data_IF_360239132354
#
_entry.id   IF_360239132354
#
_cell.length_a   1.000
_cell.length_b   1.000
_cell.length_c   1.000
_cell.angle_alpha   90.00
_cell.angle_beta   90.00
_cell.angle_gamma   90.00
#
_symmetry.space_group_name_H-M   'P 1'
#
loop_
_entity.id
_entity.type
_entity.pdbx_description
1 polymer ?
#
# COMPACT_ATOMS: atom_id res chain seq x y z
N UNK A 1 14.39 -7.02 39.45
CA UNK A 1 14.33 -6.34 38.13
C UNK A 1 14.14 -7.01 36.93
N UNK A 2 12.81 -6.01 36.77
CA UNK A 2 12.32 -6.25 35.33
C UNK A 2 12.84 -6.75 34.01
N UNK A 3 13.11 -7.16 33.45
CA UNK A 3 13.92 -7.68 32.45
C UNK A 3 13.25 -6.63 31.07
N UNK A 4 13.77 -5.66 31.10
CA UNK A 4 13.81 -4.86 29.94
C UNK A 4 13.71 -5.49 28.73
N UNK A 5 11.76 -5.47 28.19
CA UNK A 5 11.73 -6.29 26.68
C UNK A 5 12.05 -5.00 26.07
N UNK A 6 13.37 -5.36 25.62
CA UNK A 6 14.05 -4.36 24.27
C UNK A 6 12.76 -4.54 23.45
N UNK A 7 12.28 -3.63 22.99
CA UNK A 7 11.27 -3.22 21.90
C UNK A 7 11.92 -3.38 20.83
N UNK A 8 11.81 -4.35 19.98
CA UNK A 8 12.73 -4.42 18.24
C UNK A 8 11.41 -4.06 17.58
N UNK A 9 11.96 -2.67 17.65
CA UNK A 9 11.39 -2.13 16.66
C UNK A 9 11.40 -2.40 15.14
N UNK A 10 10.93 -3.05 14.43
CA UNK A 10 11.09 -3.70 12.80
C UNK A 10 11.00 -2.48 12.07
N UNK A 11 12.29 -3.22 11.06
CA UNK A 11 12.89 -2.17 10.19
C UNK A 11 12.02 -1.82 9.21
N UNK A 12 11.33 -0.79 9.34
CA UNK A 12 10.63 0.36 8.54
C UNK A 12 11.25 0.98 7.90
N UNK A 13 12.50 1.53 7.93
CA UNK A 13 12.86 2.54 7.77
C UNK A 13 13.48 1.72 5.97
N UNK A 14 13.87 0.50 6.22
CA UNK A 14 14.55 0.94 4.57
C UNK A 14 13.63 0.07 3.97
N UNK A 15 11.90 -0.60 4.24
CA UNK A 15 11.03 -1.32 3.77
C UNK A 15 10.57 0.05 3.07
N UNK A 16 10.35 0.91 3.66
CA UNK A 16 9.81 2.82 3.18
C UNK A 16 10.73 3.19 2.17
N UNK A 17 11.86 3.51 2.61
CA UNK A 17 12.94 3.94 1.71
C UNK A 17 13.17 3.04 0.44
N UNK A 18 13.26 2.00 0.21
CA UNK A 18 12.46 1.20 -1.05
C UNK A 18 11.34 1.47 -1.51
N UNK A 19 10.50 1.79 -0.77
CA UNK A 19 9.35 1.86 -1.83
C UNK A 19 9.48 3.18 -1.88
N UNK A 20 9.98 4.47 -1.46
CA UNK A 20 9.85 5.95 -1.95
C UNK A 20 10.82 5.86 -3.16
N UNK A 21 12.07 5.09 -3.51
CA UNK A 21 12.53 4.96 -4.88
C UNK A 21 11.80 4.15 -5.58
N UNK A 22 11.13 3.27 -5.76
CA UNK A 22 9.90 2.73 -6.28
C UNK A 22 8.89 3.30 -7.22
N UNK A 23 8.60 4.02 -6.11
CA UNK A 23 7.26 5.20 -6.03
C UNK A 23 8.14 6.44 -7.08
N UNK A 24 9.21 7.14 -7.10
CA UNK A 24 9.79 7.73 -7.51
C UNK A 24 10.18 7.26 -9.27
N UNK A 25 10.48 6.26 -8.98
CA UNK A 25 10.92 5.60 -10.67
C UNK A 25 9.86 5.39 -11.08
N UNK A 26 8.29 4.87 -10.72
CA UNK A 26 7.32 4.46 -11.37
C UNK A 26 6.64 5.94 -12.26
N UNK A 27 6.81 6.80 -10.91
CA UNK A 27 6.46 8.52 -11.13
C UNK A 27 7.54 8.96 -12.64
N UNK A 28 8.40 8.45 -12.51
CA UNK A 28 9.23 9.42 -13.63
C UNK A 28 8.97 8.66 -15.06
N UNK A 29 8.70 7.09 -15.10
CA UNK A 29 7.97 6.34 -15.94
C UNK A 29 7.27 6.53 -17.12
N UNK A 30 5.84 6.83 -15.89
CA UNK A 30 4.54 6.79 -16.19
C UNK A 30 4.68 8.33 -16.81
N UNK A 31 5.53 9.20 -16.81
CA UNK A 31 4.96 10.88 -17.61
C UNK A 31 6.59 10.68 -18.47
N UNK A 32 7.62 9.93 -18.39
CA UNK A 32 8.19 9.14 -19.80
C UNK A 32 7.05 8.83 -20.98
N UNK A 33 6.39 7.67 -20.72
CA UNK A 33 5.24 6.71 -21.76
C UNK A 33 4.14 7.05 -21.30
N UNK A 34 3.43 7.94 -21.11
CA UNK A 34 1.83 7.94 -20.54
C UNK A 34 0.78 7.12 -21.18
N UNK A 35 0.00 6.42 -20.94
CA UNK A 35 -0.60 5.73 -20.88
C UNK A 35 -1.81 6.90 -21.95
N UNK A 36 -2.13 5.99 -23.65
CA UNK A 36 -3.02 7.20 -24.39
C UNK A 36 -4.41 7.33 -24.22
N UNK A 37 -4.84 6.44 -23.20
CA UNK A 37 -6.10 6.47 -22.84
C UNK A 37 -6.45 7.19 -21.28
N UNK A 38 -5.74 8.21 -20.93
CA UNK A 38 -5.54 8.69 -19.74
C UNK A 38 -5.21 8.18 -18.64
N UNK A 39 -5.88 9.09 -17.52
CA UNK A 39 -5.63 7.73 -16.10
C UNK A 39 -4.30 8.10 -15.06
N UNK A 40 -3.41 9.08 -15.82
CA UNK A 40 -2.18 9.29 -15.39
C UNK A 40 -2.33 10.38 -14.34
N UNK A 41 -3.21 11.15 -14.46
CA UNK A 41 -3.55 12.48 -12.91
C UNK A 41 -3.89 11.57 -11.89
N UNK A 42 -4.55 10.53 -11.93
CA UNK A 42 -5.10 9.81 -10.78
C UNK A 42 -4.48 8.76 -10.36
N UNK A 43 -3.63 8.38 -11.27
CA UNK A 43 -2.09 7.56 -10.90
C UNK A 43 -1.03 8.13 -10.29
N UNK A 44 -0.93 9.42 -10.75
CA UNK A 44 0.40 9.99 -9.66
C UNK A 44 -0.60 10.95 -8.64
N UNK A 45 -1.47 10.98 -8.77
CA UNK A 45 -1.98 11.87 -7.03
C UNK A 45 -1.70 10.16 -6.41
N UNK A 46 -2.66 9.12 -6.16
CA UNK A 46 -2.11 8.29 -5.76
C UNK A 46 -1.17 7.55 -5.28
N UNK A 47 0.02 7.61 -6.09
CA UNK A 47 1.37 7.56 -6.03
C UNK A 47 1.99 8.57 -5.04
N UNK A 48 1.56 10.00 -5.51
CA UNK A 48 2.35 11.10 -4.14
C UNK A 48 1.93 10.77 -3.17
N UNK A 49 0.33 11.02 -2.85
CA UNK A 49 0.14 10.31 -1.10
C UNK A 49 0.75 9.19 -0.51
N UNK A 50 1.01 8.46 -1.75
CA UNK A 50 1.57 7.14 -1.05
C UNK A 50 3.50 7.58 -0.43
N UNK A 51 3.76 8.30 -1.13
CA UNK A 51 5.35 9.07 -1.00
C UNK A 51 5.22 9.49 0.20
N UNK A 52 4.30 10.22 0.77
CA UNK A 52 4.17 11.00 1.65
C UNK A 52 4.11 10.19 2.85
N UNK A 53 3.30 9.14 2.59
CA UNK A 53 3.12 7.97 3.68
C UNK A 53 4.25 7.20 3.77
N UNK A 54 5.36 6.96 2.83
CA UNK A 54 6.17 6.33 3.10
C UNK A 54 7.33 7.20 3.86
N UNK A 55 7.25 8.36 3.76
CA UNK A 55 7.89 9.58 4.39
C UNK A 55 7.88 9.53 5.65
N UNK A 56 6.66 9.50 6.07
CA UNK A 56 6.08 9.55 7.32
C UNK A 56 6.31 7.95 8.17
N UNK A 57 6.16 7.33 7.47
CA UNK A 57 6.83 6.04 8.43
C UNK A 57 8.19 5.87 8.73
N UNK A 58 8.93 6.43 7.68
CA UNK A 58 10.86 6.55 8.26
C UNK A 58 10.76 7.27 9.06
N UNK A 59 10.13 8.74 9.01
CA UNK A 59 10.26 9.61 10.58
C UNK A 59 9.46 8.72 11.86
N UNK A 60 8.33 8.23 11.54
CA UNK A 60 8.16 8.02 13.17
C UNK A 60 8.63 6.57 13.40
N UNK A 61 9.21 6.15 12.46
CA UNK A 61 10.01 4.89 12.93
C UNK A 61 11.50 5.35 13.15
N UNK A 62 12.06 6.13 12.74
CA UNK A 62 13.38 6.74 13.13
C UNK A 62 13.17 7.51 14.23
N UNK A 63 12.02 8.13 14.77
CA UNK A 63 11.72 8.75 16.15
C UNK A 63 11.49 7.64 17.03
N UNK A 64 11.01 6.38 16.71
CA UNK A 64 10.83 5.59 17.84
C UNK A 64 11.89 4.83 18.20
N UNK A 65 12.99 4.39 17.09
CA UNK A 65 14.60 3.93 17.53
C UNK A 65 15.13 4.55 18.48
N UNK A 66 15.09 6.26 18.19
CA UNK A 66 15.64 7.64 18.90
C UNK A 66 15.46 7.43 20.31
N UNK A 67 13.44 7.13 20.62
CA UNK A 67 12.97 7.31 21.94
C UNK A 67 13.77 5.71 22.62
N UNK A 68 13.71 4.87 21.89
CA UNK A 68 14.59 3.37 22.58
C UNK A 68 15.09 3.65 23.57
N UNK A 69 16.20 4.75 22.66
CA UNK A 69 17.51 4.60 23.02
C UNK A 69 17.64 5.60 24.12
N UNK A 70 16.76 6.30 24.65
CA UNK A 70 16.68 7.26 25.67
C UNK A 70 16.52 6.59 26.90
N UNK A 71 17.11 6.39 28.26
CA UNK A 71 16.72 6.02 29.09
C UNK A 71 15.37 5.87 30.34
N UNK A 72 14.97 7.38 29.39
CA UNK A 72 13.23 7.56 29.86
C UNK A 72 12.18 7.20 29.31
N UNK A 73 12.67 6.90 28.65
CA UNK A 73 11.07 6.47 27.53
C UNK A 73 10.18 5.80 27.80
N UNK A 74 8.77 5.76 28.02
CA UNK A 74 7.84 5.00 27.84
C UNK A 74 7.66 3.79 27.10
N UNK A 75 7.31 2.63 27.12
CA UNK A 75 7.02 1.80 26.31
C UNK A 75 5.85 2.32 25.61
N UNK A 76 4.65 2.72 25.57
CA UNK A 76 3.49 3.02 25.12
C UNK A 76 3.74 4.28 24.04
N UNK A 77 4.99 5.24 24.69
CA UNK A 77 4.90 6.36 23.57
C UNK A 77 5.87 5.71 22.28
N UNK A 78 6.73 4.98 22.45
CA UNK A 78 7.48 3.70 21.42
C UNK A 78 6.69 3.43 20.57
N UNK A 79 5.64 2.25 21.68
CA UNK A 79 4.62 1.53 20.57
C UNK A 79 3.63 2.12 19.95
N UNK A 80 3.38 3.58 20.17
CA UNK A 80 2.49 4.69 19.42
C UNK A 80 3.34 4.97 17.89
N UNK A 81 4.61 5.27 17.80
CA UNK A 81 5.33 5.46 16.83
C UNK A 81 5.18 4.20 15.80
N UNK A 82 5.62 3.40 16.88
CA UNK A 82 5.13 1.74 15.62
C UNK A 82 4.20 1.95 14.93
N UNK A 83 3.72 1.65 15.68
CA UNK A 83 2.22 1.76 15.14
C UNK A 83 1.40 2.45 14.16
N UNK A 84 1.73 3.99 14.29
CA UNK A 84 1.45 5.18 13.22
C UNK A 84 2.60 4.64 11.84
N UNK A 85 3.60 4.58 12.25
CA UNK A 85 4.74 3.94 10.67
C UNK A 85 4.39 2.88 10.41
N UNK A 86 3.62 1.40 10.80
CA UNK A 86 3.02 0.51 10.36
C UNK A 86 1.46 0.72 9.59
N UNK A 87 0.89 1.82 10.09
CA UNK A 87 -0.12 2.44 9.61
C UNK A 87 0.39 2.93 7.94
N UNK A 88 0.88 4.31 8.44
CA UNK A 88 1.31 5.02 7.12
C UNK A 88 2.06 4.14 6.02
N UNK A 89 2.57 3.17 6.54
CA UNK A 89 3.11 2.29 5.71
C UNK A 89 2.01 1.24 4.70
N UNK A 90 1.37 0.65 5.50
CA UNK A 90 0.49 -0.30 5.12
C UNK A 90 -0.87 0.87 3.76
N UNK A 91 -0.96 2.06 4.27
CA UNK A 91 -1.95 2.46 3.52
C UNK A 91 -1.18 3.23 2.50
N UNK A 92 0.76 3.84 2.33
CA UNK A 92 0.91 3.95 1.38
C UNK A 92 1.15 2.83 0.37
N UNK A 93 0.92 1.44 0.82
CA UNK A 93 1.05 0.33 0.08
C UNK A 93 0.05 -0.09 -0.47
N UNK A 94 -1.13 0.68 0.09
CA UNK A 94 -2.43 0.14 -0.77
C UNK A 94 -2.75 1.62 -1.80
N UNK A 95 -2.09 2.56 -1.80
CA UNK A 95 -2.25 3.69 -2.73
C UNK A 95 -1.34 3.17 -3.87
N UNK A 96 -0.13 2.54 -3.55
CA UNK A 96 0.69 2.15 -4.46
C UNK A 96 0.17 0.39 -5.93
N UNK A 97 -0.94 0.01 -4.98
CA UNK A 97 -1.58 -1.08 -5.41
C UNK A 97 -2.85 -0.58 -6.20
N UNK A 98 -3.44 0.17 -6.12
CA UNK A 98 -4.41 0.77 -6.34
C UNK A 98 -3.76 1.87 -7.88
N UNK A 99 -3.30 2.65 -8.02
CA UNK A 99 -2.15 3.14 -8.10
C UNK A 99 -1.70 2.59 -9.87
N UNK A 100 -0.82 1.04 -9.60
CA UNK A 100 -0.71 0.26 -10.70
C UNK A 100 -1.89 -0.27 -11.20
N UNK A 101 -2.77 -0.82 -10.63
CA UNK A 101 -4.24 -1.55 -10.80
C UNK A 101 -4.75 -0.56 -12.01
N UNK A 102 -4.68 1.11 -11.32
CA UNK A 102 -5.26 1.86 -12.62
C UNK A 102 -4.59 2.05 -13.71
N UNK A 103 -3.06 2.05 -13.51
CA UNK A 103 -2.22 2.49 -14.73
C UNK A 103 -2.23 1.25 -15.81
N UNK A 104 -2.07 0.12 -15.17
CA UNK A 104 -2.24 -1.00 -15.37
C UNK A 104 -3.22 -1.42 -16.70
N UNK A 105 -4.38 -0.89 -16.14
CA UNK A 105 -6.15 -1.33 -16.98
C UNK A 105 -5.61 -0.11 -18.10
N UNK A 106 -5.38 1.35 -17.59
CA UNK A 106 -5.17 1.92 -18.90
C UNK A 106 -4.03 1.98 -19.97
N UNK A 107 -3.07 1.65 -19.75
CA UNK A 107 -2.41 1.06 -20.62
C UNK A 107 -2.97 -0.05 -21.71
N UNK A 108 -3.31 -1.21 -20.76
CA UNK A 108 -4.33 -1.97 -21.72
C UNK A 108 -5.15 -1.72 -22.63
N UNK A 109 -6.61 -0.47 -21.83
CA UNK A 109 -7.12 0.29 -22.53
C UNK A 109 -6.68 0.72 -23.72
N UNK A 110 -5.72 1.73 -23.63
CA UNK A 110 -4.80 2.16 -24.92
C UNK A 110 -4.45 1.51 -25.68
N UNK A 111 -3.64 0.08 -25.30
CA UNK A 111 -3.30 -0.59 -26.35
C UNK A 111 -4.22 -1.23 -27.32
N UNK A 112 -5.04 -2.60 -26.49
CA UNK A 112 -5.57 -3.21 -26.55
C UNK A 112 -7.58 -3.19 -27.14
N UNK A 113 -7.88 -1.71 -26.36
CA UNK A 113 -9.19 -1.33 -25.87
C UNK A 113 -10.17 -2.09 -25.30
N UNK A 114 -11.59 -2.40 -24.92
CA UNK A 114 -12.39 -2.35 -24.32
C UNK A 114 -12.95 -3.91 -24.49
N UNK A 115 -11.81 -4.13 -24.08
CA UNK A 115 -11.65 -6.69 -24.45
C UNK A 115 -11.92 -7.17 -22.81
N UNK A 116 -12.28 -7.80 -22.38
CA UNK A 116 -12.29 -8.68 -21.47
C UNK A 116 -11.07 -8.71 -20.55
N UNK A 117 -9.72 -9.00 -21.56
CA UNK A 117 -8.42 -8.93 -20.94
C UNK A 117 -8.13 -7.62 -20.49
N UNK A 118 -8.30 -6.76 -20.75
CA UNK A 118 -8.48 -5.27 -20.24
C UNK A 118 -9.00 -5.41 -18.38
N UNK A 119 -10.01 -6.09 -18.72
CA UNK A 119 -10.39 -6.16 -17.03
C UNK A 119 -9.74 -7.64 -16.49
N UNK A 120 -9.09 -8.55 -16.85
CA UNK A 120 -8.79 -9.79 -16.36
C UNK A 120 -7.38 -8.79 -15.88
N UNK A 121 -6.95 -8.11 -16.37
CA UNK A 121 -5.50 -8.08 -15.37
C UNK A 121 -5.51 -6.90 -14.27
N UNK A 122 -6.64 -5.76 -13.88
CA UNK A 122 -6.63 -5.37 -12.70
C UNK A 122 -7.16 -6.28 -11.66
N UNK A 123 -7.93 -7.08 -11.92
CA UNK A 123 -8.97 -8.26 -11.46
C UNK A 123 -7.77 -9.53 -10.98
N UNK A 124 -7.20 -10.03 -12.00
CA UNK A 124 -6.07 -11.34 -11.46
C UNK A 124 -4.85 -10.61 -10.97
N UNK A 125 -4.42 -9.11 -10.78
CA UNK A 125 -3.38 -8.46 -9.76
C UNK A 125 -3.92 -8.45 -8.50
N UNK A 126 -5.34 -7.94 -8.29
CA UNK A 126 -5.91 -7.44 -7.11
C UNK A 126 -5.77 -8.60 -6.33
N UNK A 127 -6.75 -9.88 -6.59
CA UNK A 127 -7.15 -11.16 -6.40
C UNK A 127 -5.55 -12.03 -5.91
N UNK A 128 -4.35 -12.00 -6.46
CA UNK A 128 -2.84 -12.51 -6.38
C UNK A 128 -2.83 -11.56 -5.14
N UNK A 129 -2.64 -10.01 -5.24
CA UNK A 129 -2.71 -9.69 -3.94
C UNK A 129 -2.84 -10.29 -2.67
N UNK A 130 -4.46 -10.07 -2.72
CA UNK A 130 -5.30 -10.54 -1.28
C UNK A 130 -4.89 -11.96 -1.31
N UNK A 131 -4.58 -12.68 -2.06
CA UNK A 131 -4.51 -14.11 -2.13
C UNK A 131 -3.19 -14.32 -1.11
N UNK A 132 -1.72 -13.46 -2.05
CA UNK A 132 -0.52 -13.62 -0.90
C UNK A 132 -0.14 -13.15 0.61
N UNK A 133 -1.47 -12.24 0.63
CA UNK A 133 -1.70 -11.05 1.75
C UNK A 133 -2.53 -12.40 2.81
N UNK A 134 -3.71 -12.80 2.15
CA UNK A 134 -4.34 -14.11 2.97
C UNK A 134 -3.40 -14.95 3.60
N UNK A 135 -2.31 -15.71 2.67
CA UNK A 135 -1.40 -16.53 3.09
C UNK A 135 -0.57 -16.09 4.21
N UNK A 136 0.10 -15.07 4.03
CA UNK A 136 0.93 -14.23 5.07
C UNK A 136 0.32 -14.49 6.19
N UNK A 137 -1.10 -13.86 6.32
CA UNK A 137 -1.81 -14.07 7.42
C UNK A 137 -1.99 -15.22 8.33
N UNK A 138 -1.78 -16.25 7.54
CA UNK A 138 -2.03 -17.90 8.36
C UNK A 138 -1.19 -18.31 8.75
N UNK A 139 -0.18 -18.01 8.38
CA UNK A 139 1.22 -18.36 8.80
C UNK A 139 1.76 -17.31 10.26
N UNK A 140 1.26 -15.79 9.61
CA UNK A 140 1.98 -15.43 11.01
C UNK A 140 0.63 -15.41 12.21
N UNK A 141 -0.12 -15.86 12.03
CA UNK A 141 -1.30 -15.79 13.17
C UNK A 141 -1.59 -17.40 13.56
N UNK A 142 -0.90 -18.32 13.13
CA UNK A 142 -1.54 -19.87 12.88
C UNK A 142 -1.38 -20.10 14.58
N UNK A 143 -2.61 -20.82 14.86
CA UNK A 143 -2.70 -20.71 16.43
C UNK A 143 -3.64 -20.01 16.84
N UNK A 144 -4.47 -18.70 16.01
CA UNK A 144 -5.75 -17.47 16.53
C UNK A 144 -6.08 -17.20 15.53
N UNK A 145 -7.03 -18.38 14.65
CA UNK A 145 -7.51 -18.05 13.29
C UNK A 145 -8.44 -16.95 13.56
N UNK A 146 -9.43 -17.21 14.59
CA UNK A 146 -10.25 -16.18 14.86
C UNK A 146 -9.67 -14.11 14.83
N UNK A 147 -8.52 -14.20 15.29
CA UNK A 147 -7.52 -12.58 15.42
C UNK A 147 -7.06 -11.99 13.90
N UNK A 148 -7.07 -13.49 12.83
CA UNK A 148 -6.48 -13.02 11.30
C UNK A 148 -7.80 -12.40 10.60
N UNK A 149 -8.85 -12.65 10.97
CA UNK A 149 -9.91 -11.82 10.49
C UNK A 149 -10.42 -10.63 11.18
N UNK A 150 -9.46 -10.43 12.31
CA UNK A 150 -10.01 -8.98 13.13
C UNK A 150 -9.02 -7.94 12.99
N UNK A 151 -8.24 -8.01 12.46
CA UNK A 151 -7.13 -7.14 11.93
C UNK A 151 -7.77 -6.02 10.85
N UNK A 152 -8.74 -4.79 11.46
CA UNK A 152 -9.62 -4.26 11.08
C UNK A 152 -8.79 -3.25 9.92
N UNK A 153 -6.98 -2.85 10.25
CA UNK A 153 -6.69 -2.31 9.34
C UNK A 153 -6.45 -2.83 8.12
N UNK A 154 -6.33 -4.24 8.00
CA UNK A 154 -6.11 -4.69 6.70
C UNK A 154 -7.69 -5.04 5.72
N UNK A 155 -8.16 -5.34 6.73
CA UNK A 155 -9.84 -5.24 5.93
C UNK A 155 -10.26 -3.74 4.95
N UNK A 156 -9.84 -3.00 6.30
CA UNK A 156 -9.87 -1.23 5.07
C UNK A 156 -9.23 -1.59 3.91
N UNK A 157 -7.50 -1.68 3.84
CA UNK A 157 -7.19 -1.80 2.75
C UNK A 157 -7.29 -2.68 1.77
N UNK A 158 -8.28 -3.78 1.79
CA UNK A 158 -8.47 -4.65 1.13
C UNK A 158 -10.02 -3.96 0.42
N UNK A 159 -10.72 -3.49 1.27
CA UNK A 159 -11.54 -2.34 0.92
C UNK A 159 -11.57 -1.46 -0.28
N UNK A 160 -10.52 -0.59 0.31
CA UNK A 160 -10.28 0.28 -0.90
C UNK A 160 -9.71 -0.06 -1.91
N UNK A 161 -9.03 -1.30 -2.08
CA UNK A 161 -8.53 -1.82 -3.39
C UNK A 161 -9.91 -2.46 -4.09
N UNK A 162 -11.09 -2.76 -3.52
CA UNK A 162 -11.86 -3.42 -3.91
C UNK A 162 -12.90 -2.36 -4.62
N UNK A 163 -12.82 -0.73 -3.49
CA UNK A 163 -13.48 0.25 -4.27
C UNK A 163 -12.65 0.89 -5.66
N UNK A 164 -11.26 0.31 -5.58
CA UNK A 164 -10.89 0.39 -6.88
C UNK A 164 -10.88 0.04 -8.12
N UNK A 165 -11.47 -1.34 -7.86
CA UNK A 165 -11.35 -2.21 -8.48
C UNK A 165 -13.47 -1.88 -9.04
N UNK A 166 -13.84 -1.51 -8.54
CA UNK A 166 -15.28 -1.47 -8.87
C UNK A 166 -15.11 -0.04 -9.77
N UNK A 167 -14.33 0.80 -9.30
CA UNK A 167 -13.95 2.17 -10.12
C UNK A 167 -13.71 1.98 -11.47
N UNK A 168 -13.00 0.95 -11.71
CA UNK A 168 -12.07 1.03 -13.44
C UNK A 168 -13.16 -0.07 -13.75
N UNK A 169 -13.99 -0.74 -12.82
CA UNK A 169 -15.27 -1.42 -13.51
C UNK A 169 -16.13 -0.27 -14.51
N UNK A 170 -16.68 0.68 -13.40
CA UNK A 170 -17.42 1.61 -14.03
C UNK A 170 -16.60 2.46 -15.72
N UNK A 171 -15.40 2.49 -14.87
CA UNK A 171 -14.74 2.78 -16.25
C UNK A 171 -14.61 2.28 -17.47
N UNK A 172 -14.72 1.17 -17.58
CA UNK A 172 -14.68 0.14 -18.55
C UNK A 172 -15.87 -0.12 -19.49
N UNK A 173 -17.02 0.49 -18.85
CA UNK A 173 -18.60 0.23 -19.08
C UNK A 173 -19.01 1.98 -19.31
N UNK A 174 -18.09 2.83 -19.61
CA UNK A 174 -17.82 4.01 -19.86
C UNK A 174 -18.93 4.81 -18.96
N UNK A 175 -19.08 4.70 -17.50
CA UNK A 175 -20.21 5.58 -16.93
C UNK A 175 -19.62 6.52 -16.44
N UNK A 176 -18.23 6.63 -16.23
CA UNK A 176 -17.20 7.94 -15.91
C UNK A 176 -16.26 7.55 -16.92
N UNK A 177 -14.69 8.21 -16.71
CA UNK A 177 -13.45 8.42 -17.03
C UNK A 177 -12.68 8.94 -16.16
N UNK A 178 -11.88 7.85 -15.07
CA UNK A 178 -10.34 8.03 -14.43
C UNK A 178 -9.89 9.15 -15.10
N UNK A 179 -9.96 9.94 -14.70
CA UNK A 179 -8.53 11.22 -15.42
C UNK A 179 -7.22 10.78 -15.06
#
# INVERSE_FOLDING_TARGET
>A
MKKNKQINVRDWITLSTVMIGAVLTILALIWQVPPASGGIGTTTFLLMLSFILFVNSVSANSKANFEVNLENSSESRVQNFVSFAEYTFGLGFTFVIAGFTILGYKYLLGNIGRTLVTLMLPITFLVSAWVLIFIYNIINYSGKALKAVRSMKRNLWIFLELICLVVIVFDFFEIFSIP
#
